data_IF_809972544714
#
_entry.id   IF_809972544714
#
_cell.length_a   1.000
_cell.length_b   1.000
_cell.length_c   1.000
_cell.angle_alpha   90.00
_cell.angle_beta   90.00
_cell.angle_gamma   90.00
#
_symmetry.space_group_name_H-M   'P 1'
#
loop_
_entity.id
_entity.type
_entity.pdbx_description
1 polymer ?
#
# COMPACT_ATOMS: atom_id res chain seq x y z
N UNK A 1 18.33 25.57 -17.33
CA UNK A 1 17.38 24.27 -16.38
C UNK A 1 16.11 24.48 -16.70
N UNK A 2 15.32 24.24 -16.98
CA UNK A 2 13.80 24.06 -17.49
C UNK A 2 12.55 24.10 -15.91
N UNK A 3 11.91 24.68 -15.80
CA UNK A 3 11.07 24.59 -14.14
C UNK A 3 10.60 23.56 -13.93
N UNK A 4 10.32 22.52 -14.90
CA UNK A 4 9.65 21.28 -14.87
C UNK A 4 10.21 20.29 -14.40
N UNK A 5 11.89 20.46 -15.06
CA UNK A 5 12.98 19.47 -14.16
C UNK A 5 12.76 19.75 -12.62
N UNK A 6 13.20 20.77 -12.00
CA UNK A 6 13.28 21.47 -10.96
C UNK A 6 11.60 21.19 -9.57
N UNK A 7 10.66 20.94 -10.28
CA UNK A 7 9.24 20.21 -10.17
C UNK A 7 9.48 19.30 -9.63
N UNK A 8 9.84 18.02 -11.06
CA UNK A 8 9.85 16.94 -10.86
C UNK A 8 10.88 16.38 -9.60
N UNK A 9 11.98 17.31 -9.56
CA UNK A 9 13.08 16.87 -8.90
C UNK A 9 12.62 16.82 -7.29
N UNK A 10 11.53 17.83 -7.18
CA UNK A 10 10.73 17.93 -5.66
C UNK A 10 9.27 17.12 -5.53
N UNK A 11 9.01 16.82 -6.75
CA UNK A 11 8.23 15.60 -6.49
C UNK A 11 8.78 14.34 -6.16
N UNK A 12 9.68 13.90 -6.64
CA UNK A 12 10.30 12.92 -6.41
C UNK A 12 10.83 12.46 -5.00
N UNK A 13 11.39 13.72 -4.47
CA UNK A 13 11.80 13.88 -3.00
C UNK A 13 10.45 13.70 -2.28
N UNK A 14 9.42 14.37 -2.30
CA UNK A 14 8.10 13.96 -1.54
C UNK A 14 7.64 12.85 -1.15
N UNK A 15 8.09 12.20 -2.67
CA UNK A 15 6.93 10.84 -3.16
C UNK A 15 8.38 9.62 -1.73
N UNK A 16 9.63 9.88 -2.00
CA UNK A 16 10.66 9.27 -1.32
C UNK A 16 10.35 9.06 0.31
N UNK A 17 9.78 10.13 0.67
CA UNK A 17 9.38 10.32 2.45
C UNK A 17 8.30 9.89 2.30
N UNK A 18 7.22 9.12 1.73
CA UNK A 18 6.10 8.42 1.46
C UNK A 18 6.95 6.40 1.92
N UNK A 19 8.10 6.24 1.94
CA UNK A 19 8.47 5.28 1.78
C UNK A 19 9.35 4.97 3.85
N UNK A 20 9.71 4.23 3.87
CA UNK A 20 10.55 3.79 4.81
C UNK A 20 12.06 3.56 5.16
N UNK A 21 12.45 4.26 3.47
CA UNK A 21 13.46 4.21 3.34
C UNK A 21 15.02 5.91 4.01
N UNK A 22 15.92 4.78 4.88
CA UNK A 22 16.49 5.96 5.46
C UNK A 22 17.41 7.02 4.06
N UNK A 23 17.62 8.34 4.17
CA UNK A 23 18.43 9.22 3.12
C UNK A 23 19.58 8.75 2.71
N UNK A 24 20.24 8.14 3.94
CA UNK A 24 21.87 7.82 3.39
C UNK A 24 21.54 6.05 2.61
N UNK A 25 20.49 5.41 2.24
CA UNK A 25 20.12 4.48 1.21
C UNK A 25 19.77 4.25 0.16
N UNK A 26 20.79 4.10 -0.33
CA UNK A 26 20.30 3.47 -2.15
C UNK A 26 20.20 2.23 -2.19
N UNK A 27 18.39 2.14 -2.21
CA UNK A 27 17.65 0.82 -2.10
C UNK A 27 17.37 0.50 -3.56
N UNK A 28 18.19 -0.67 -4.57
CA UNK A 28 17.39 -0.80 -5.82
C UNK A 28 16.57 -2.10 -6.62
N UNK A 29 16.73 -2.79 -5.34
CA UNK A 29 16.11 -4.01 -5.43
C UNK A 29 14.61 -4.81 -5.16
N UNK A 30 13.56 -3.18 -5.35
CA UNK A 30 12.59 -2.91 -5.27
C UNK A 30 11.21 -4.16 -5.95
N UNK A 31 11.95 -5.08 -7.08
CA UNK A 31 11.45 -5.69 -7.85
C UNK A 31 11.39 -6.56 -6.78
N UNK A 32 11.69 -7.39 -5.98
CA UNK A 32 12.28 -8.60 -4.99
C UNK A 32 11.34 -8.43 -3.45
N UNK A 33 11.93 -7.36 -2.99
CA UNK A 33 11.45 -6.54 -1.79
C UNK A 33 11.28 -5.35 -1.71
N UNK A 34 10.29 -4.85 -1.61
CA UNK A 34 10.14 -3.51 -1.65
C UNK A 34 9.52 -2.46 0.05
N UNK A 35 10.43 -1.16 -0.23
CA UNK A 35 10.16 -0.97 1.63
C UNK A 35 8.88 -0.37 1.62
N UNK A 36 8.55 -0.76 2.66
CA UNK A 36 6.94 -0.03 2.94
C UNK A 36 6.77 1.17 2.90
N UNK A 37 5.72 2.25 2.24
CA UNK A 37 4.73 2.96 2.76
C UNK A 37 5.22 3.15 4.29
N UNK A 38 4.78 4.40 4.85
CA UNK A 38 5.40 4.45 5.99
C UNK A 38 3.11 3.86 6.56
N UNK A 39 2.29 4.55 5.72
CA UNK A 39 0.37 4.67 5.65
C UNK A 39 0.46 2.69 5.40
N UNK A 40 0.91 1.83 4.82
CA UNK A 40 0.84 0.67 4.64
C UNK A 40 1.84 -0.02 6.02
N UNK A 41 2.72 0.32 7.02
CA UNK A 41 3.06 -0.36 7.86
C UNK A 41 2.22 0.23 9.38
N UNK A 42 1.26 1.17 9.21
CA UNK A 42 0.52 1.81 10.13
C UNK A 42 -0.13 0.96 10.26
N UNK A 43 -0.81 0.90 8.92
CA UNK A 43 -2.36 -0.23 8.53
C UNK A 43 -1.81 -1.68 8.86
N UNK A 44 -0.66 -2.39 9.26
CA UNK A 44 -0.46 -3.23 9.27
C UNK A 44 -0.21 -3.35 10.91
N UNK A 45 0.55 -2.62 12.07
CA UNK A 45 -0.19 -2.39 13.27
C UNK A 45 -1.22 -2.55 13.79
N UNK A 46 -2.03 -1.33 13.25
CA UNK A 46 -3.48 -1.39 13.57
C UNK A 46 -4.08 -2.47 13.52
N UNK A 47 -3.59 -3.43 12.38
CA UNK A 47 -4.44 -4.97 11.74
C UNK A 47 -3.81 -5.71 13.34
N UNK A 48 -2.74 -6.12 13.57
CA UNK A 48 -2.23 -6.62 14.32
C UNK A 48 -2.62 -6.47 15.79
N UNK A 49 -3.03 -4.97 16.13
CA UNK A 49 -3.59 -4.80 17.23
C UNK A 49 -4.87 -5.59 17.21
N UNK A 50 -5.99 -4.91 16.41
CA UNK A 50 -7.13 -6.04 16.32
C UNK A 50 -6.87 -7.61 16.12
N UNK A 51 -5.85 -7.78 15.80
CA UNK A 51 -5.96 -9.14 15.86
C UNK A 51 -5.55 -9.79 17.05
N UNK A 52 -4.80 -9.15 17.99
CA UNK A 52 -4.28 -9.56 19.35
C UNK A 52 -5.52 -9.33 20.10
N UNK A 53 -6.65 -8.64 19.59
CA UNK A 53 -7.88 -8.65 20.39
C UNK A 53 -9.40 -9.35 19.75
N UNK A 54 -9.40 -10.51 19.48
CA UNK A 54 -10.02 -11.01 18.95
C UNK A 54 -11.64 -10.76 18.50
N UNK A 55 -12.03 -10.57 20.02
CA UNK A 55 -13.55 -10.13 20.69
C UNK A 55 -13.89 -9.09 19.83
N UNK A 56 -13.07 -7.74 19.75
CA UNK A 56 -13.53 -6.96 19.06
C UNK A 56 -13.41 -7.00 17.33
N UNK A 57 -13.07 -8.26 16.67
CA UNK A 57 -13.40 -8.32 15.11
C UNK A 57 -15.10 -9.33 15.21
N UNK A 58 -15.92 -8.04 14.48
CA UNK A 58 -17.20 -8.62 14.13
C UNK A 58 -17.33 -9.93 12.41
N UNK A 59 -17.93 -10.62 12.40
CA UNK A 59 -18.32 -11.36 11.51
C UNK A 59 -17.84 -10.36 10.18
N UNK A 60 -18.96 -9.27 9.79
CA UNK A 60 -18.96 -8.39 8.82
C UNK A 60 -17.45 -7.72 8.64
N UNK A 61 -16.51 -7.81 9.44
CA UNK A 61 -15.17 -7.71 9.04
C UNK A 61 -14.83 -8.66 7.88
N UNK A 62 -14.78 -9.54 8.32
CA UNK A 62 -14.18 -10.80 7.70
C UNK A 62 -13.89 -10.24 6.35
N UNK A 63 -14.51 -9.63 5.82
CA UNK A 63 -14.50 -9.53 4.41
C UNK A 63 -14.77 -8.60 3.76
N UNK A 64 -14.98 -7.25 4.68
CA UNK A 64 -15.03 -6.16 4.25
C UNK A 64 -13.68 -5.20 4.01
N UNK A 65 -12.64 -5.38 4.46
CA UNK A 65 -11.40 -5.36 4.09
C UNK A 65 -10.94 -5.76 2.68
N UNK A 66 -11.16 -6.91 2.22
CA UNK A 66 -11.15 -7.95 1.13
C UNK A 66 -11.88 -7.21 -0.37
N UNK A 67 -12.90 -6.92 0.31
CA UNK A 67 -14.05 -5.81 -0.67
C UNK A 67 -13.67 -4.55 -1.39
N UNK A 68 -13.15 -3.82 0.20
CA UNK A 68 -12.65 -2.51 -0.11
C UNK A 68 -11.29 -2.72 -1.22
N UNK A 69 -10.26 -3.54 -1.09
CA UNK A 69 -9.08 -3.78 -1.47
C UNK A 69 -9.57 -3.74 -2.57
N UNK A 70 -10.30 -4.86 -3.44
CA UNK A 70 -10.94 -4.84 -4.70
C UNK A 70 -11.91 -4.31 -5.42
N UNK A 71 -12.49 -3.22 -4.84
CA UNK A 71 -12.91 -1.88 -5.33
C UNK A 71 -11.80 -0.60 -5.57
N UNK A 72 -10.79 -0.81 -4.59
CA UNK A 72 -9.66 -0.02 -4.74
C UNK A 72 -8.83 -0.21 -6.01
N UNK A 73 -9.00 -0.99 -5.75
CA UNK A 73 -7.69 -1.95 -7.37
C UNK A 73 -8.62 -1.58 -8.92
N UNK A 74 -9.88 -2.12 -8.35
CA UNK A 74 -10.67 -1.84 -9.65
C UNK A 74 -11.05 -0.24 -10.28
N UNK A 75 -10.63 0.73 -9.51
CA UNK A 75 -10.48 2.05 -9.65
C UNK A 75 -9.20 2.37 -10.04
N UNK A 76 -7.98 1.64 -9.71
CA UNK A 76 -6.91 1.99 -10.42
C UNK A 76 -6.70 1.75 -12.13
N UNK A 77 -7.67 -0.28 -12.48
CA UNK A 77 -7.55 -0.63 -13.56
C UNK A 77 -8.85 -0.03 -14.17
N UNK A 78 -9.92 1.10 -13.59
CA UNK A 78 -10.67 1.53 -14.81
C UNK A 78 -11.90 0.70 -14.69
N UNK A 79 -11.91 -0.42 -13.75
CA UNK A 79 -13.21 -1.45 -13.62
C UNK A 79 -13.73 -1.17 -12.05
N UNK A 80 -15.01 -2.33 -12.27
CA UNK A 80 -15.35 -2.32 -10.88
C UNK A 80 -14.80 -3.16 -9.78
N UNK A 81 -15.64 -3.94 -8.46
CA UNK A 81 -15.28 -4.78 -7.97
C UNK A 81 -15.05 -6.17 -8.34
N UNK A 82 -16.54 -6.36 -9.50
CA UNK A 82 -16.30 -7.89 -9.76
C UNK A 82 -15.38 -8.06 -11.22
N UNK A 83 -14.94 -7.07 -11.48
CA UNK A 83 -13.70 -7.37 -12.47
C UNK A 83 -12.40 -8.20 -11.71
N UNK A 84 -12.55 -7.99 -10.42
CA UNK A 84 -11.30 -8.37 -9.68
C UNK A 84 -11.42 -9.52 -8.44
N UNK A 85 -10.42 -10.31 -9.11
CA UNK A 85 -9.87 -11.51 -8.27
C UNK A 85 -9.05 -11.47 -7.39
N UNK A 86 -8.89 -11.84 -6.26
CA UNK A 86 -7.67 -11.85 -4.96
C UNK A 86 -7.56 -13.09 -5.03
N UNK A 87 -6.24 -13.73 -5.10
CA UNK A 87 -5.57 -14.74 -4.95
C UNK A 87 -4.01 -14.33 -4.08
N UNK A 88 -4.19 -15.98 -2.81
CA UNK A 88 -3.39 -15.82 -1.55
C UNK A 88 -1.64 -15.63 -2.37
N UNK A 89 -1.52 -16.67 -3.55
CA UNK A 89 -0.25 -16.41 -4.25
C UNK A 89 -0.55 -16.83 -5.53
N UNK A 90 0.28 -16.79 -6.45
CA UNK A 90 0.37 -17.17 -7.81
C UNK A 90 0.62 -18.53 -8.35
N UNK A 91 1.24 -19.42 -7.31
CA UNK A 91 1.86 -20.64 -7.52
C UNK A 91 0.68 -21.58 -6.46
#
# INVERSE_FOLDING_TARGET
MSPSGEHENELLAECRELFDVPADVAYFNVANLAPHLHSVRRAGDEALDRRGRPWTIEPADWFSDVERLRLLFGRILGTDAEGVALFPATS
#
